data_IF_063156535341
#
_entry.id   IF_063156535341
#
_cell.length_a   1.000
_cell.length_b   1.000
_cell.length_c   1.000
_cell.angle_alpha   90.00
_cell.angle_beta   90.00
_cell.angle_gamma   90.00
#
_symmetry.space_group_name_H-M   'P 1'
#
loop_
_entity.id
_entity.type
_entity.pdbx_description
1 polymer ?
#
# COMPACT_ATOMS: atom_id res chain seq x y z
N UNK A 1 -12.25 21.18 -75.67
CA UNK A 1 -12.10 21.71 -73.90
C UNK A 1 -11.83 20.28 -73.36
N UNK A 2 -10.22 20.17 -72.63
CA UNK A 2 -10.05 19.12 -72.03
C UNK A 2 -9.85 19.33 -70.56
N UNK A 3 -10.51 18.90 -69.21
CA UNK A 3 -10.91 19.08 -68.14
C UNK A 3 -9.79 18.14 -67.49
N UNK A 4 -8.48 19.10 -66.68
CA UNK A 4 -8.05 18.38 -65.71
C UNK A 4 -8.64 18.04 -64.52
N UNK A 5 -8.73 16.75 -64.23
CA UNK A 5 -8.78 16.34 -62.66
C UNK A 5 -7.85 16.15 -62.17
N UNK A 6 -7.36 17.03 -60.89
CA UNK A 6 -6.34 16.98 -60.20
C UNK A 6 -7.08 15.98 -59.18
N UNK A 7 -6.12 14.74 -58.94
CA UNK A 7 -6.50 14.09 -57.41
C UNK A 7 -5.41 14.32 -56.56
N UNK A 8 -6.01 14.49 -55.36
CA UNK A 8 -5.83 14.86 -54.12
C UNK A 8 -5.51 13.52 -53.07
N UNK A 9 -4.13 13.47 -53.32
CA UNK A 9 -3.62 12.76 -52.51
C UNK A 9 -3.09 13.21 -51.03
N UNK A 10 -4.71 12.12 -50.01
CA UNK A 10 -4.37 12.24 -49.11
C UNK A 10 -3.52 11.41 -48.44
N UNK A 11 -2.27 12.19 -47.32
CA UNK A 11 -1.47 11.65 -46.98
C UNK A 11 -2.33 11.46 -45.28
N UNK A 12 -2.59 10.16 -44.85
CA UNK A 12 -3.00 9.41 -43.60
C UNK A 12 -1.86 9.35 -42.72
N UNK A 13 -1.42 10.34 -41.82
CA UNK A 13 -0.84 10.39 -40.55
C UNK A 13 -1.10 9.46 -39.48
N UNK A 14 -0.39 7.95 -39.61
CA UNK A 14 -0.85 7.49 -38.80
C UNK A 14 -0.33 7.70 -37.79
N UNK A 15 -0.88 8.49 -36.34
CA UNK A 15 0.16 8.79 -35.36
C UNK A 15 0.37 7.62 -34.45
N UNK A 16 1.36 6.92 -34.32
CA UNK A 16 2.04 6.10 -33.63
C UNK A 16 2.10 6.66 -32.21
N UNK A 17 0.61 6.53 -31.63
CA UNK A 17 0.97 6.86 -30.03
C UNK A 17 1.73 6.06 -29.19
N UNK A 18 2.92 6.59 -28.80
CA UNK A 18 3.55 6.18 -27.76
C UNK A 18 3.04 5.82 -26.72
N UNK A 19 2.69 4.61 -26.13
CA UNK A 19 2.42 4.16 -24.70
C UNK A 19 3.07 4.18 -24.04
N UNK A 20 3.61 5.22 -22.88
CA UNK A 20 4.39 5.34 -21.99
C UNK A 20 4.27 3.90 -21.35
N UNK A 21 5.00 2.84 -21.21
CA UNK A 21 4.80 1.63 -20.70
C UNK A 21 4.98 2.14 -18.90
N UNK A 22 3.96 2.13 -18.33
CA UNK A 22 3.52 2.73 -16.92
C UNK A 22 4.35 1.49 -16.50
N UNK A 23 5.61 1.52 -15.68
CA UNK A 23 6.69 0.73 -15.07
C UNK A 23 5.48 0.15 -14.00
N UNK A 24 5.13 -1.42 -14.32
CA UNK A 24 4.19 -2.09 -13.00
C UNK A 24 5.27 -2.33 -12.16
N UNK A 25 4.88 -2.18 -10.84
CA UNK A 25 5.75 -2.63 -9.65
C UNK A 25 5.50 -4.06 -9.58
N UNK A 26 3.89 -4.32 -9.60
CA UNK A 26 4.21 -5.94 -9.62
C UNK A 26 2.01 -6.20 -10.00
N UNK A 27 1.41 -6.83 -9.32
CA UNK A 27 -0.04 -7.49 -9.66
C UNK A 27 -0.64 -6.29 -9.12
N UNK A 28 -1.60 -5.38 -10.40
CA UNK A 28 -2.38 -4.11 -9.29
C UNK A 28 -3.45 -5.16 -8.41
N UNK A 29 -3.74 -6.33 -7.77
CA UNK A 29 -4.55 -7.04 -7.50
C UNK A 29 -4.45 -8.74 -6.81
N UNK A 30 -4.92 -9.04 -5.97
CA UNK A 30 -4.50 -10.56 -5.62
C UNK A 30 -5.66 -10.86 -4.70
N UNK A 31 -5.62 -12.22 -4.45
CA UNK A 31 -6.28 -12.35 -3.04
C UNK A 31 -4.99 -13.03 -2.22
N UNK A 32 -5.56 -12.31 -1.14
CA UNK A 32 -4.06 -13.04 0.40
C UNK A 32 -4.60 -14.33 0.56
N UNK A 33 -3.50 -15.31 0.47
CA UNK A 33 -3.72 -16.25 1.34
C UNK A 33 -2.84 -16.14 2.59
N UNK A 34 -2.34 -15.40 2.84
CA UNK A 34 -2.08 -15.51 4.35
C UNK A 34 -1.27 -13.94 4.96
N UNK A 35 -1.76 -13.81 6.59
CA UNK A 35 -1.72 -12.39 7.00
C UNK A 35 -0.48 -12.72 8.13
N UNK A 36 1.06 -12.05 7.91
CA UNK A 36 2.20 -12.27 8.46
C UNK A 36 2.42 -11.52 9.63
N UNK A 37 1.51 -9.99 10.25
CA UNK A 37 2.11 -9.16 10.57
C UNK A 37 0.74 -8.43 10.17
N UNK A 38 0.54 -7.29 11.54
CA UNK A 38 -0.52 -5.78 10.88
C UNK A 38 -0.34 -5.23 9.96
N UNK A 39 1.01 -5.39 9.23
CA UNK A 39 1.17 -4.34 7.69
C UNK A 39 1.55 -5.41 6.61
N UNK A 40 2.07 -7.00 6.99
CA UNK A 40 2.76 -7.36 6.04
C UNK A 40 1.74 -9.18 5.46
N UNK A 41 1.48 -9.21 4.30
CA UNK A 41 0.36 -10.27 4.11
C UNK A 41 1.18 -10.73 2.83
N UNK A 42 1.00 -12.45 2.27
CA UNK A 42 1.05 -13.23 1.27
C UNK A 42 0.07 -13.24 0.24
N UNK A 43 0.26 -13.21 -0.95
CA UNK A 43 -0.76 -13.72 -2.37
C UNK A 43 -0.90 -14.38 -2.21
N UNK A 44 -2.05 -15.08 -2.62
CA UNK A 44 -1.56 -16.37 -3.73
C UNK A 44 -1.13 -16.62 -4.14
N UNK A 45 -0.54 -15.84 -5.11
CA UNK A 45 0.55 -16.09 -6.03
C UNK A 45 1.81 -16.02 -5.42
N UNK A 46 2.34 -15.54 -4.57
CA UNK A 46 3.34 -15.61 -3.66
C UNK A 46 4.25 -14.40 -3.06
N UNK A 47 3.67 -13.41 -3.93
CA UNK A 47 4.55 -12.12 -3.35
C UNK A 47 3.97 -11.68 -2.21
N UNK A 48 4.98 -11.27 -1.40
CA UNK A 48 5.11 -10.74 -0.01
C UNK A 48 4.92 -9.39 -0.55
N UNK A 49 3.85 -8.65 0.61
CA UNK A 49 3.42 -7.19 0.11
C UNK A 49 3.39 -6.76 1.81
N UNK A 50 4.18 -5.32 1.62
CA UNK A 50 4.71 -4.57 2.96
C UNK A 50 3.84 -3.44 2.77
N UNK A 51 2.86 -3.24 3.95
CA UNK A 51 1.93 -1.35 3.69
C UNK A 51 3.14 -0.27 3.92
N UNK A 52 2.57 0.39 2.79
CA UNK A 52 3.66 1.78 2.46
C UNK A 52 2.97 2.70 3.78
N UNK A 53 3.58 3.14 4.83
CA UNK A 53 3.87 4.64 5.56
C UNK A 53 3.03 3.63 6.99
N UNK A 54 2.55 2.27 7.04
CA UNK A 54 2.15 1.48 7.94
C UNK A 54 3.22 0.81 8.81
N UNK A 55 3.69 0.87 10.07
CA UNK A 55 4.62 0.39 10.68
C UNK A 55 3.19 -0.67 11.77
N UNK A 56 2.84 -1.73 12.38
CA UNK A 56 2.70 -2.78 12.98
C UNK A 56 3.30 -2.96 14.08
N UNK A 57 2.86 -3.15 14.96
CA UNK A 57 3.97 -3.94 16.57
C UNK A 57 4.32 -5.35 15.87
N UNK A 58 5.26 -5.61 16.07
CA UNK A 58 5.64 -7.25 15.50
C UNK A 58 4.43 -8.46 16.65
N UNK A 59 4.15 -9.57 15.81
CA UNK A 59 2.96 -10.06 16.81
C UNK A 59 4.42 -11.31 17.02
N UNK A 60 5.13 -11.80 16.51
CA UNK A 60 6.04 -12.70 17.01
C UNK A 60 7.63 -12.26 17.53
N UNK A 61 8.65 -12.70 18.01
CA UNK A 61 9.12 -12.31 18.43
C UNK A 61 9.66 -12.58 19.97
N UNK A 62 10.69 -12.36 20.57
CA UNK A 62 11.19 -12.53 21.55
C UNK A 62 10.09 -12.07 23.17
N UNK A 63 8.83 -12.57 22.85
CA UNK A 63 7.42 -12.22 23.36
C UNK A 63 6.54 -11.16 22.73
N UNK A 64 7.04 -11.43 21.19
CA UNK A 64 5.74 -10.37 20.43
C UNK A 64 6.16 -8.29 21.00
N UNK A 65 5.49 -7.86 20.40
CA UNK A 65 5.15 -6.17 20.55
C UNK A 65 3.99 -6.20 21.51
N UNK A 66 4.03 -5.22 22.11
CA UNK A 66 2.82 -4.54 22.89
C UNK A 66 2.04 -3.97 21.57
N UNK A 67 0.84 -4.94 21.60
CA UNK A 67 -0.28 -4.68 20.71
C UNK A 67 0.14 -5.20 19.57
N UNK A 68 0.90 -6.26 19.04
CA UNK A 68 1.20 -6.87 18.11
C UNK A 68 0.32 -7.75 17.75
N UNK A 69 -0.58 -8.55 18.54
CA UNK A 69 -1.38 -9.60 18.35
C UNK A 69 -2.36 -9.05 17.80
N UNK A 70 -2.93 -7.95 18.50
CA UNK A 70 -4.18 -7.07 18.44
C UNK A 70 -4.46 -6.48 16.86
N UNK A 71 -3.13 -5.84 15.94
CA UNK A 71 -2.69 -5.32 15.13
C UNK A 71 -2.90 -6.56 14.38
N UNK A 72 -2.64 -7.63 14.02
CA UNK A 72 -2.30 -8.76 13.63
C UNK A 72 -3.71 -9.17 13.43
N UNK A 73 -4.75 -9.42 14.38
CA UNK A 73 -6.08 -9.83 14.15
C UNK A 73 -6.88 -9.01 13.59
N UNK A 74 -6.75 -7.77 13.60
CA UNK A 74 -7.00 -6.38 12.76
C UNK A 74 -7.00 -6.56 11.79
N UNK A 75 -5.71 -6.49 10.84
CA UNK A 75 -5.97 -6.75 9.42
C UNK A 75 -6.09 -7.76 9.16
N UNK A 76 -5.78 -9.26 9.58
CA UNK A 76 -6.48 -10.39 9.73
C UNK A 76 -7.86 -10.42 9.14
N UNK A 77 -8.65 -9.92 10.14
CA UNK A 77 -9.91 -9.61 9.97
C UNK A 77 -10.36 -8.57 8.76
N UNK A 78 -9.91 -8.12 7.95
CA UNK A 78 -9.85 -7.16 6.93
C UNK A 78 -9.47 -7.90 5.82
N UNK A 79 -8.31 -8.63 5.52
CA UNK A 79 -8.00 -9.17 4.48
C UNK A 79 -7.51 -10.09 4.11
N UNK A 80 -7.56 -11.40 5.14
CA UNK A 80 -7.44 -12.47 4.70
C UNK A 80 -8.36 -13.30 3.94
N UNK A 81 -8.00 -13.97 3.11
CA UNK A 81 -8.94 -14.79 2.02
C UNK A 81 -10.03 -13.62 1.24
N UNK A 82 -9.30 -12.50 1.43
CA UNK A 82 -10.25 -11.58 -0.02
C UNK A 82 -9.34 -11.09 -0.99
N UNK A 83 -10.33 -10.57 -1.82
CA UNK A 83 -9.23 -9.81 -2.99
C UNK A 83 -8.77 -8.71 -2.48
N UNK A 84 -7.70 -8.51 -3.21
CA UNK A 84 -7.17 -6.82 -2.73
C UNK A 84 -7.05 -6.04 -3.84
N UNK A 85 -6.84 -4.93 -3.84
CA UNK A 85 -6.60 -4.40 -5.11
C UNK A 85 -4.86 -3.41 -4.79
N UNK A 86 -3.83 -3.48 -5.29
CA UNK A 86 -2.54 -2.65 -4.54
C UNK A 86 -2.67 -1.25 -5.51
N UNK A 87 -1.85 -0.40 -4.49
CA UNK A 87 -1.21 0.93 -5.15
C UNK A 87 0.44 1.44 -4.92
N UNK A 88 0.81 1.71 -5.64
CA UNK A 88 2.09 1.25 -5.69
C UNK A 88 2.56 2.88 -5.58
N UNK A 89 3.61 3.01 -4.35
CA UNK A 89 4.09 4.58 -4.42
C UNK A 89 5.35 4.57 -5.13
N UNK A 90 6.50 5.56 -4.74
CA UNK A 90 7.22 5.84 -5.26
C UNK A 90 8.45 4.74 -5.45
N UNK A 91 8.33 3.26 -4.29
CA UNK A 91 8.96 2.71 -5.05
C UNK A 91 8.25 1.18 -4.84
N UNK A 92 9.06 0.12 -5.69
CA UNK A 92 8.07 -1.06 -5.99
C UNK A 92 8.33 -1.93 -4.64
N UNK A 93 9.99 -2.47 -4.24
CA UNK A 93 10.28 -2.88 -3.75
C UNK A 93 11.39 -2.86 -1.84
N UNK A 94 10.96 -3.53 -1.12
CA UNK A 94 12.13 -3.01 -0.08
C UNK A 94 13.32 -3.98 -0.20
N UNK A 95 14.08 -4.03 0.61
CA UNK A 95 15.53 -3.90 0.60
C UNK A 95 15.15 -5.56 0.89
N UNK A 96 14.23 -5.62 1.19
CA UNK A 96 13.95 -7.07 1.49
C UNK A 96 12.57 -8.45 0.12
N UNK A 97 12.83 -7.72 -0.54
CA UNK A 97 12.33 -8.13 -2.08
C UNK A 97 10.63 -8.29 -1.78
N UNK A 98 10.24 -6.95 -0.77
CA UNK A 98 8.79 -7.39 -0.55
C UNK A 98 8.16 -5.99 -1.50
N UNK A 99 7.44 -5.97 -1.76
CA UNK A 99 6.19 -5.17 -2.50
C UNK A 99 5.72 -4.13 -1.73
N UNK A 100 5.77 -3.13 -2.11
CA UNK A 100 6.06 -1.82 -1.08
C UNK A 100 4.31 -1.28 -2.10
N UNK A 101 3.19 -1.65 -0.94
CA UNK A 101 1.59 -1.03 -1.65
C UNK A 101 1.34 -0.46 -0.99
N UNK A 102 -0.35 0.51 -1.20
CA UNK A 102 -1.10 0.68 -0.51
C UNK A 102 -2.31 -0.28 -0.57
N UNK A 103 -2.81 -1.06 0.10
CA UNK A 103 -3.82 -1.88 0.30
C UNK A 103 -5.30 -2.02 0.20
N UNK A 104 -6.48 -2.36 -0.54
CA UNK A 104 -7.73 -1.54 -0.33
C UNK A 104 -8.43 -3.02 -0.76
N UNK A 105 -9.33 -2.91 0.58
CA UNK A 105 -10.20 -3.94 0.56
C UNK A 105 -11.52 -3.63 0.10
N UNK A 106 -12.47 -3.50 -0.84
CA UNK A 106 -13.71 -3.05 -1.33
C UNK A 106 -13.55 -1.64 -1.32
N UNK A 107 -12.42 -0.52 -1.78
CA UNK A 107 -12.73 0.68 -1.20
C UNK A 107 -12.08 1.12 -0.15
N UNK A 108 -12.27 0.29 0.70
CA UNK A 108 -11.18 0.94 1.73
C UNK A 108 -9.89 0.59 2.09
N UNK A 109 -9.05 1.67 2.30
CA UNK A 109 -7.25 1.48 2.29
C UNK A 109 -7.36 1.20 3.57
N UNK A 110 -6.62 0.15 3.61
CA UNK A 110 -6.35 -0.52 5.01
C UNK A 110 -5.17 -0.12 5.76
N UNK A 111 -4.05 0.54 5.19
CA UNK A 111 -3.08 1.26 5.53
C UNK A 111 -3.28 2.58 6.18
N UNK A 112 -4.14 2.90 5.66
CA UNK A 112 -5.03 4.57 6.54
C UNK A 112 -5.85 4.06 7.43
N UNK A 113 -6.66 2.67 7.50
CA UNK A 113 -7.16 1.90 8.49
C UNK A 113 -6.38 1.63 9.86
N UNK A 114 -5.60 0.94 9.64
CA UNK A 114 -4.40 0.67 10.46
C UNK A 114 -3.97 1.58 11.60
N UNK A 115 -3.27 2.50 11.11
CA UNK A 115 -2.99 4.02 11.41
C UNK A 115 -4.01 5.00 12.15
N UNK A 116 -4.84 5.54 11.66
CA UNK A 116 -6.63 6.04 11.99
C UNK A 116 -6.27 5.00 13.47
N UNK A 117 -6.72 4.23 13.57
CA UNK A 117 -7.31 2.85 14.85
C UNK A 117 -6.46 2.75 15.74
N UNK A 118 -5.05 3.54 15.27
CA UNK A 118 -3.86 2.82 16.08
C UNK A 118 -3.46 1.44 16.48
N UNK A 119 -3.47 0.66 15.34
CA UNK A 119 -3.14 -0.28 15.05
C UNK A 119 -1.13 -0.57 14.29
N UNK A 120 -1.11 0.26 13.72
CA UNK A 120 0.33 0.78 13.30
C UNK A 120 0.63 2.41 13.66
N UNK A 121 1.69 2.16 13.50
CA UNK A 121 2.61 3.95 13.46
C UNK A 121 2.50 4.54 11.99
N UNK A 122 3.40 5.77 12.28
CA UNK A 122 3.63 5.94 10.93
C UNK A 122 5.28 5.85 10.48
N UNK A 123 5.85 5.07 9.35
CA UNK A 123 6.76 4.91 8.87
C UNK A 123 7.39 4.97 7.87
N UNK A 124 7.84 6.31 7.47
CA UNK A 124 8.56 6.78 6.04
C UNK A 124 9.84 6.14 5.80
N UNK A 125 10.20 5.32 4.81
CA UNK A 125 11.38 5.09 4.48
C UNK A 125 11.66 5.78 2.93
N UNK A 126 12.24 7.13 2.66
CA UNK A 126 12.71 7.30 1.62
C UNK A 126 13.09 6.57 0.38
N UNK A 127 12.64 6.59 -0.61
CA UNK A 127 11.76 7.25 -0.59
C UNK A 127 10.29 7.01 -1.17
N UNK A 128 9.72 6.03 -0.19
CA UNK A 128 8.53 5.30 -0.49
C UNK A 128 7.22 5.84 0.35
N UNK A 129 6.52 6.31 -0.15
CA UNK A 129 5.14 6.89 0.57
C UNK A 129 5.34 8.09 0.70
N UNK A 130 6.06 9.28 -0.06
CA UNK A 130 6.91 10.53 0.03
C UNK A 130 5.27 11.30 -0.02
N UNK A 131 4.80 11.21 -0.90
CA UNK A 131 3.63 12.14 -1.49
C UNK A 131 2.68 12.17 -0.51
N UNK A 132 2.40 11.05 -0.23
CA UNK A 132 1.27 10.72 1.33
C UNK A 132 1.79 10.79 2.59
N UNK A 133 3.01 11.37 2.56
CA UNK A 133 3.12 10.93 4.30
C UNK A 133 2.82 12.02 5.45
N UNK A 134 2.36 13.62 4.67
CA UNK A 134 1.44 14.46 5.26
C UNK A 134 0.29 13.65 5.41
N UNK A 135 -0.66 13.33 5.22
CA UNK A 135 -1.74 12.61 5.16
C UNK A 135 -1.64 11.53 6.29
N UNK A 136 -1.13 10.69 6.37
CA UNK A 136 -0.19 9.61 7.60
C UNK A 136 -0.28 10.39 8.97
N UNK A 137 1.03 11.39 8.84
CA UNK A 137 1.01 11.73 9.70
C UNK A 137 -0.13 12.34 11.02
N UNK A 138 -1.26 12.82 9.75
CA UNK A 138 -2.38 13.26 10.53
C UNK A 138 -3.18 12.51 11.13
N UNK A 139 -3.36 11.31 10.24
CA UNK A 139 -3.91 10.52 11.05
C UNK A 139 -3.37 9.50 11.97
N UNK A 140 -2.21 9.93 11.92
CA UNK A 140 -1.52 9.00 13.53
C UNK A 140 -1.83 9.91 14.67
N UNK A 141 -1.54 11.54 14.48
CA UNK A 141 -1.80 12.70 15.42
C UNK A 141 -3.03 12.48 15.57
N UNK A 142 -4.42 11.94 15.31
CA UNK A 142 -5.76 11.84 15.76
C UNK A 142 -5.85 10.54 16.96
N UNK A 143 -4.77 9.74 16.38
CA UNK A 143 -5.00 8.21 17.15
C UNK A 143 -4.51 8.60 18.38
N UNK A 144 -3.18 9.00 18.24
CA UNK A 144 -2.32 9.67 19.35
C UNK A 144 -3.51 10.98 20.54
N UNK A 145 -3.56 12.14 19.83
CA UNK A 145 -4.61 12.69 20.53
C UNK A 145 -5.88 11.76 21.52
N UNK A 146 -6.53 10.91 20.70
CA UNK A 146 -7.50 9.78 20.60
C UNK A 146 -7.19 8.87 21.69
N UNK A 147 -5.82 8.70 22.37
CA UNK A 147 -5.41 7.31 22.97
C UNK A 147 -6.00 6.10 21.89
N UNK A 148 -6.07 6.06 20.94
CA UNK A 148 -6.48 4.66 19.87
C UNK A 148 -5.45 3.73 20.14
N UNK A 149 -5.68 2.66 19.90
CA UNK A 149 -4.48 1.30 19.67
C UNK A 149 -3.63 1.50 20.79
N UNK A 150 -2.31 1.07 19.85
CA UNK A 150 -1.35 1.18 20.81
C UNK A 150 -1.05 2.61 21.68
N UNK A 151 -1.41 3.57 21.53
CA UNK A 151 -1.22 5.14 21.60
C UNK A 151 -2.00 4.85 23.11
N UNK A 152 -3.23 4.00 23.73
CA UNK A 152 -3.66 4.28 24.59
C UNK A 152 -3.43 3.26 25.65
N UNK A 153 -3.07 1.62 24.95
CA UNK A 153 -2.61 0.23 25.64
C UNK A 153 -1.16 0.34 25.97
N UNK A 154 -0.39 0.78 25.37
CA UNK A 154 0.84 0.85 25.48
C UNK A 154 2.09 1.45 26.28
N UNK A 155 2.80 1.21 26.64
CA UNK A 155 4.03 2.29 27.76
C UNK A 155 5.27 1.28 27.71
N UNK A 156 6.92 1.40 27.35
CA UNK A 156 6.43 2.41 25.74
C UNK A 156 5.90 1.94 24.44
N UNK A 157 5.42 2.64 23.63
CA UNK A 157 4.78 2.67 22.56
C UNK A 157 5.85 2.05 21.55
N UNK A 158 5.55 0.81 21.37
CA UNK A 158 6.95 0.12 20.09
C UNK A 158 7.12 0.68 19.06
N UNK A 159 6.64 1.24 18.54
CA UNK A 159 6.96 2.22 17.30
C UNK A 159 7.30 3.74 17.27
N UNK A 160 8.48 3.51 18.26
CA UNK A 160 8.99 5.00 18.89
C UNK A 160 10.52 3.98 19.28
N UNK A 161 11.04 3.50 18.17
CA UNK A 161 12.27 3.09 17.93
C UNK A 161 13.15 3.74 17.74
#
# INVERSE_FOLDING_TARGET
MRALMKGALACLLAACGEGDAEVSCGPASGRVAEVLDGDTVVLESGERVRYLLADAPERTGAGGDCFGPEAHAFNRGLVEGRRVTLTYGEACEDRFGRLLAYVSVEEREVNTLLVERGHACVLHVPPAGRSRRAEFQALEAQARLARRGVWGACAPVPCQR
#
